data_IF_927426735471
#
_entry.id   IF_927426735471
#
_cell.length_a   1.000
_cell.length_b   1.000
_cell.length_c   1.000
_cell.angle_alpha   90.00
_cell.angle_beta   90.00
_cell.angle_gamma   90.00
#
_symmetry.space_group_name_H-M   'P 1'
#
loop_
_entity.id
_entity.type
_entity.pdbx_description
1 polymer ?
#
# COMPACT_ATOMS: atom_id res chain seq x y z
N UNK A 1 -13.75 -37.37 0.65
CA UNK A 1 -13.93 -35.76 0.68
C UNK A 1 -13.17 -35.15 1.82
N UNK A 2 -12.50 -34.29 1.92
CA UNK A 2 -12.05 -33.75 3.20
C UNK A 2 -12.70 -32.78 3.72
N UNK A 3 -12.79 -32.74 5.17
CA UNK A 3 -13.89 -32.14 5.66
C UNK A 3 -13.52 -30.28 5.58
N UNK A 4 -14.40 -29.50 5.79
CA UNK A 4 -13.94 -28.44 5.39
C UNK A 4 -13.23 -27.59 6.74
N UNK A 5 -12.70 -26.80 6.02
CA UNK A 5 -11.23 -25.91 7.08
C UNK A 5 -11.95 -25.64 7.93
N UNK A 6 -11.32 -25.60 9.35
CA UNK A 6 -11.62 -25.21 10.58
C UNK A 6 -10.83 -24.12 11.16
N UNK A 7 -11.27 -22.56 10.72
CA UNK A 7 -10.29 -21.99 11.44
C UNK A 7 -10.33 -22.13 13.16
N UNK A 8 -8.91 -21.69 13.47
CA UNK A 8 -8.45 -21.63 14.62
C UNK A 8 -7.95 -20.22 14.98
N UNK A 9 -8.44 -19.97 16.11
CA UNK A 9 -7.91 -18.28 16.97
C UNK A 9 -6.15 -18.46 16.38
N UNK A 10 -5.54 -19.10 16.60
CA UNK A 10 -3.61 -19.13 16.54
C UNK A 10 -3.71 -18.64 14.80
N UNK A 11 -4.30 -20.05 14.28
CA UNK A 11 -4.45 -19.75 12.63
C UNK A 11 -4.94 -18.17 12.21
N UNK A 12 -5.74 -17.98 12.57
CA UNK A 12 -6.34 -16.63 12.51
C UNK A 12 -5.55 -15.32 12.57
N UNK A 13 -4.87 -15.69 14.00
CA UNK A 13 -3.85 -14.71 14.12
C UNK A 13 -2.42 -14.69 13.22
N UNK A 14 -2.09 -15.48 13.32
CA UNK A 14 -0.82 -16.01 11.79
C UNK A 14 -1.54 -15.57 10.52
N UNK A 15 -2.11 -15.64 9.88
CA UNK A 15 -3.11 -14.86 8.90
C UNK A 15 -2.79 -13.38 9.01
N UNK A 16 -3.32 -13.07 9.70
CA UNK A 16 -3.43 -11.41 10.24
C UNK A 16 -2.08 -10.96 10.27
N UNK A 17 -1.04 -11.49 11.11
CA UNK A 17 -0.29 -10.62 11.28
C UNK A 17 1.39 -11.42 10.12
N UNK A 18 0.95 -12.51 9.20
CA UNK A 18 1.45 -12.69 7.80
C UNK A 18 0.71 -11.43 6.93
N UNK A 19 -0.57 -11.29 6.54
CA UNK A 19 -0.85 -10.52 6.00
C UNK A 19 -0.71 -8.77 6.29
N UNK A 20 -0.28 -8.83 7.23
CA UNK A 20 0.35 -7.32 7.73
C UNK A 20 1.85 -7.15 7.16
N UNK A 21 2.85 -8.25 7.57
CA UNK A 21 3.97 -8.21 6.51
C UNK A 21 4.01 -8.07 5.23
N UNK A 22 3.08 -8.09 4.98
CA UNK A 22 2.79 -8.06 3.46
C UNK A 22 3.32 -9.57 2.46
N UNK A 23 2.69 -10.86 2.97
CA UNK A 23 2.82 -11.92 2.55
C UNK A 23 1.82 -12.02 1.42
N UNK A 24 2.27 -12.26 0.02
CA UNK A 24 1.36 -13.02 -0.54
C UNK A 24 0.21 -14.04 -0.63
N UNK A 25 -0.44 -14.23 -1.13
CA UNK A 25 -1.62 -15.13 -0.32
C UNK A 25 -1.40 -16.87 -0.86
N UNK A 26 -0.61 -16.58 -1.51
CA UNK A 26 0.10 -17.97 -1.85
C UNK A 26 1.37 -18.59 -0.63
N UNK A 27 2.07 -17.54 -0.22
CA UNK A 27 2.97 -17.88 0.80
C UNK A 27 2.05 -18.03 1.97
N UNK A 28 0.83 -17.19 2.82
CA UNK A 28 0.20 -17.20 3.34
C UNK A 28 -0.76 -18.58 3.54
N UNK A 29 -1.11 -19.19 2.42
CA UNK A 29 -1.92 -20.28 2.60
C UNK A 29 -1.13 -21.55 2.47
N UNK A 30 0.38 -21.30 2.34
CA UNK A 30 1.57 -22.42 2.19
C UNK A 30 1.65 -22.79 3.97
N UNK A 31 1.67 -21.44 4.91
CA UNK A 31 1.83 -21.41 5.96
C UNK A 31 1.29 -21.96 6.86
N UNK A 32 -0.58 -21.90 6.56
CA UNK A 32 -1.30 -22.27 7.32
C UNK A 32 -1.88 -23.87 6.61
N UNK A 33 -1.23 -24.21 5.61
CA UNK A 33 -1.36 -25.49 4.77
C UNK A 33 -2.80 -25.78 4.44
N UNK A 34 -2.95 -24.56 3.83
CA UNK A 34 -4.27 -24.80 2.78
C UNK A 34 -4.30 -23.88 1.57
N UNK A 35 -5.26 -24.14 0.71
CA UNK A 35 -5.47 -23.34 -0.60
C UNK A 35 -5.18 -22.47 -0.62
N UNK A 36 -4.61 -21.31 -1.72
CA UNK A 36 -5.05 -19.87 -1.80
C UNK A 36 -7.05 -19.31 -1.44
N UNK A 37 -7.38 -20.11 -2.60
CA UNK A 37 -9.02 -19.91 -2.40
C UNK A 37 -9.86 -20.13 -1.00
N UNK A 38 -9.33 -21.26 -0.25
CA UNK A 38 -9.68 -21.73 0.78
C UNK A 38 -9.19 -20.18 2.11
N UNK A 39 -8.14 -20.11 1.83
CA UNK A 39 -7.73 -19.16 2.27
C UNK A 39 -8.10 -18.11 2.63
N UNK A 40 -8.85 -17.42 0.72
CA UNK A 40 -9.38 -16.02 0.87
C UNK A 40 -11.22 -16.29 1.51
N UNK A 41 -11.21 -17.59 1.21
CA UNK A 41 -12.82 -17.91 1.89
C UNK A 41 -12.80 -18.08 3.43
N UNK A 42 -11.88 -18.21 4.04
CA UNK A 42 -12.28 -18.27 5.48
C UNK A 42 -11.42 -17.29 6.46
N UNK A 43 -10.71 -16.76 5.95
CA UNK A 43 -10.08 -15.66 6.35
C UNK A 43 -9.80 -14.31 5.65
N UNK A 44 -10.90 -14.37 4.99
CA UNK A 44 -10.93 -13.15 4.17
C UNK A 44 -11.01 -11.59 5.58
N UNK A 45 -11.22 -11.65 6.52
CA UNK A 45 -11.62 -10.27 7.54
C UNK A 45 -9.96 -10.35 8.02
N UNK A 46 -9.61 -11.39 8.06
CA UNK A 46 -8.19 -11.57 9.31
C UNK A 46 -7.64 -11.08 7.86
N UNK A 47 -7.12 -11.29 6.56
CA UNK A 47 -6.28 -10.76 5.36
C UNK A 47 -6.58 -9.32 5.16
N UNK A 48 -7.67 -8.56 5.37
CA UNK A 48 -8.04 -7.37 5.74
C UNK A 48 -7.40 -6.80 6.73
N UNK A 49 -8.12 -6.79 7.63
CA UNK A 49 -7.59 -6.27 8.83
C UNK A 49 -6.16 -6.33 9.08
N UNK A 50 -5.57 -7.15 8.81
CA UNK A 50 -4.15 -7.71 9.10
C UNK A 50 -3.00 -6.17 8.48
N UNK A 51 -3.79 -6.33 6.82
CA UNK A 51 -3.02 -5.15 5.76
C UNK A 51 -3.37 -3.76 6.00
N UNK A 52 -4.50 -3.47 6.75
CA UNK A 52 -5.02 -2.63 7.87
C UNK A 52 -4.28 -2.04 8.57
N UNK A 53 -4.40 -2.72 9.38
CA UNK A 53 -3.65 -2.17 10.91
C UNK A 53 -2.08 -2.19 10.98
N UNK A 54 -1.42 -2.89 9.98
CA UNK A 54 0.07 -2.73 9.25
C UNK A 54 -0.16 -1.15 8.84
N UNK A 55 -0.92 -0.70 7.99
CA UNK A 55 -0.87 0.40 7.03
C UNK A 55 -0.98 1.51 7.81
N UNK A 56 -1.90 1.49 8.85
CA UNK A 56 -2.15 2.41 9.72
C UNK A 56 -0.82 2.50 10.72
N UNK A 57 -0.40 1.69 11.02
CA UNK A 57 0.76 2.15 11.91
C UNK A 57 1.55 2.53 11.49
N UNK A 58 2.35 1.98 10.26
CA UNK A 58 3.35 2.48 9.34
C UNK A 58 2.76 4.02 9.00
N UNK A 59 1.62 4.56 8.81
CA UNK A 59 1.27 5.99 8.27
C UNK A 59 1.71 6.31 9.44
N UNK A 60 0.95 5.98 10.55
CA UNK A 60 1.55 6.80 12.13
C UNK A 60 2.38 6.87 12.32
N UNK A 61 3.46 6.14 12.14
CA UNK A 61 4.87 6.59 12.72
C UNK A 61 5.28 7.69 11.07
N UNK A 62 5.23 7.22 10.16
CA UNK A 62 5.59 8.23 9.59
C UNK A 62 5.12 9.62 8.89
N UNK A 63 3.73 9.83 9.84
CA UNK A 63 3.30 10.99 10.22
C UNK A 63 3.98 11.63 11.15
N UNK A 64 4.30 10.90 12.32
CA UNK A 64 4.73 11.73 13.18
C UNK A 64 6.40 11.93 13.44
N UNK A 65 7.05 11.05 12.69
CA UNK A 65 8.56 11.81 11.65
C UNK A 65 8.44 12.74 11.02
N UNK A 66 7.40 12.95 10.18
CA UNK A 66 7.14 13.88 9.48
C UNK A 66 7.35 15.35 10.59
N UNK A 67 6.10 15.11 11.38
CA UNK A 67 5.84 16.14 12.07
C UNK A 67 6.96 16.47 12.71
N UNK A 68 7.83 15.63 13.38
CA UNK A 68 9.07 16.01 14.01
C UNK A 68 10.20 16.82 13.39
N UNK A 69 9.99 16.79 12.01
CA UNK A 69 10.79 17.85 11.03
C UNK A 69 11.73 16.88 10.28
N UNK A 70 11.62 15.43 9.91
CA UNK A 70 12.14 14.39 9.31
C UNK A 70 11.73 15.28 7.44
N UNK A 71 12.46 15.47 6.82
CA UNK A 71 12.42 15.88 5.32
C UNK A 71 11.88 14.72 4.86
N UNK A 72 12.46 13.52 4.69
CA UNK A 72 12.31 12.40 4.04
C UNK A 72 10.90 11.71 4.07
N UNK A 73 10.72 11.85 5.26
CA UNK A 73 9.45 11.44 5.58
C UNK A 73 7.92 12.32 5.58
N UNK A 74 8.80 13.94 5.59
CA UNK A 74 7.51 14.68 4.89
C UNK A 74 6.99 14.43 3.56
N UNK A 75 8.26 14.15 2.50
CA UNK A 75 8.28 13.92 1.01
C UNK A 75 7.65 12.76 0.86
N UNK A 76 7.50 11.80 1.76
CA UNK A 76 6.68 10.19 1.42
C UNK A 76 5.08 10.58 1.49
N UNK A 77 5.39 11.42 3.14
CA UNK A 77 3.52 11.82 2.99
C UNK A 77 3.17 12.41 2.34
N UNK A 78 3.67 13.68 1.97
CA UNK A 78 2.72 14.29 0.98
C UNK A 78 3.46 13.22 -0.29
N UNK A 79 3.67 12.84 -0.48
CA UNK A 79 3.53 11.84 -2.36
C UNK A 79 2.46 11.13 -1.93
N UNK A 80 2.25 10.54 -0.49
CA UNK A 80 1.45 9.54 -0.46
C UNK A 80 0.06 10.06 -0.29
N UNK A 81 -0.37 11.19 1.01
CA UNK A 81 -1.55 11.94 0.74
C UNK A 81 -1.78 13.06 0.39
N UNK A 82 -1.11 13.67 -0.43
CA UNK A 82 -1.20 14.76 -1.09
C UNK A 82 -1.34 14.81 -2.59
N UNK A 83 -0.90 13.40 -2.98
CA UNK A 83 -0.16 13.13 -4.38
C UNK A 83 1.07 14.13 -5.04
N UNK A 84 1.92 14.70 -4.11
CA UNK A 84 3.14 15.41 -4.75
C UNK A 84 3.85 14.64 -5.15
N UNK A 85 4.38 14.78 -6.64
CA UNK A 85 5.26 14.70 -7.02
C UNK A 85 6.48 15.25 -7.06
N UNK A 86 7.80 14.06 -6.86
CA UNK A 86 8.97 14.87 -6.58
C UNK A 86 9.70 15.35 -7.89
N UNK A 87 9.59 14.17 -9.11
CA UNK A 87 9.98 15.01 -9.96
C UNK A 87 8.28 15.23 -10.84
N UNK A 88 7.72 16.26 -11.21
CA UNK A 88 6.46 17.06 -11.41
C UNK A 88 6.85 16.51 -12.83
N UNK A 89 6.05 15.35 -13.24
CA UNK A 89 5.65 15.04 -14.60
C UNK A 89 4.41 15.20 -14.92
N UNK A 90 4.44 16.35 -15.38
CA UNK A 90 3.27 16.83 -15.41
C UNK A 90 2.53 16.94 -16.29
N UNK A 91 0.91 16.66 -16.71
CA UNK A 91 0.11 16.36 -17.89
C UNK A 91 -0.09 17.32 -18.71
N UNK A 92 0.86 17.96 -19.31
CA UNK A 92 0.75 19.13 -20.00
C UNK A 92 -0.09 18.63 -21.52
N UNK A 93 -1.03 19.53 -21.81
CA UNK A 93 -2.21 19.27 -22.35
C UNK A 93 -2.06 20.88 -23.68
N UNK A 94 -2.47 20.71 -24.75
CA UNK A 94 -2.84 22.10 -25.39
C UNK A 94 -3.54 22.42 -24.85
N UNK A 95 -4.11 23.84 -25.75
CA UNK A 95 -4.88 24.49 -25.44
C UNK A 95 -6.38 24.15 -25.16
N UNK A 96 -6.73 23.35 -26.16
CA UNK A 96 -7.66 22.14 -26.35
C UNK A 96 -7.64 21.36 -25.61
N UNK A 97 -7.08 21.54 -24.78
CA UNK A 97 -6.80 19.82 -23.52
C UNK A 97 -6.71 18.80 -23.84
N UNK A 98 -5.99 18.53 -25.09
CA UNK A 98 -5.35 17.84 -25.53
C UNK A 98 -4.40 17.21 -25.08
N UNK A 99 -3.64 16.34 -24.98
CA UNK A 99 -2.64 15.89 -23.92
C UNK A 99 -1.29 15.78 -25.05
N UNK A 100 -0.57 16.16 -24.54
CA UNK A 100 0.70 16.66 -25.71
C UNK A 100 1.91 15.27 -25.28
N UNK A 101 1.62 14.62 -26.29
CA UNK A 101 2.18 13.04 -27.06
C UNK A 101 3.54 13.15 -27.05
N UNK A 102 4.48 12.02 -26.24
CA UNK A 102 5.58 12.25 -26.83
C UNK A 102 6.06 12.60 -25.84
N UNK A 103 5.71 13.65 -25.33
CA UNK A 103 6.55 14.52 -24.68
C UNK A 103 6.73 14.36 -23.02
N UNK A 104 7.98 14.28 -22.58
CA UNK A 104 7.38 13.94 -20.39
C UNK A 104 8.58 15.05 -20.60
N UNK A 105 7.39 16.19 -19.70
CA UNK A 105 7.90 17.01 -19.26
C UNK A 105 8.28 17.04 -17.74
N UNK A 106 9.34 17.05 -17.26
CA UNK A 106 10.00 16.65 -16.01
C UNK A 106 10.51 17.88 -15.31
N UNK A 107 9.54 18.28 -14.11
CA UNK A 107 10.38 19.51 -13.63
C UNK A 107 10.98 19.12 -12.64
N UNK A 108 12.00 19.62 -12.36
CA UNK A 108 12.78 18.92 -11.43
C UNK A 108 12.69 19.98 -10.38
N UNK A 109 12.24 20.70 -9.85
CA UNK A 109 11.97 21.34 -8.74
C UNK A 109 10.84 22.38 -8.89
N UNK A 110 10.65 22.15 -8.73
CA UNK A 110 9.96 23.05 -8.97
C UNK A 110 10.32 24.19 -8.90
N UNK A 111 10.44 24.37 -9.20
CA UNK A 111 10.67 25.06 -9.24
C UNK A 111 10.21 25.87 -9.32
N UNK A 112 10.16 26.52 -9.14
CA UNK A 112 9.26 26.84 -8.87
C UNK A 112 8.63 26.74 -10.12
N UNK A 113 8.53 26.97 -10.07
CA UNK A 113 7.87 27.06 -10.99
C UNK A 113 7.94 27.73 -11.02
N UNK A 114 7.63 28.64 -11.19
CA UNK A 114 7.62 29.33 -11.46
C UNK A 114 6.28 29.39 -11.10
#
# INVERSE_FOLDING_TARGET
MNPPHEPTDDQRKKVQRASGLGLPHEQISALVGISAPTLRKYYSLELGLGKAEASSSIADTLYNKAMAGDTTAMIWWTKAQMRWSETSTMQMANADGTKLEGINVVFVDPKPRE
#
